data_IF_461018506535
#
_entry.id   IF_461018506535
#
_cell.length_a   1.000
_cell.length_b   1.000
_cell.length_c   1.000
_cell.angle_alpha   90.00
_cell.angle_beta   90.00
_cell.angle_gamma   90.00
#
_symmetry.space_group_name_H-M   'P 1'
#
loop_
_entity.id
_entity.type
_entity.pdbx_description
1 polymer ?
#
# COMPACT_ATOMS: atom_id res chain seq x y z
N UNK A 1 21.56 -29.06 -11.22
CA UNK A 1 21.02 -27.85 -10.94
C UNK A 1 20.19 -28.11 -9.51
N UNK A 2 20.43 -28.24 -8.25
CA UNK A 2 19.63 -28.51 -6.87
C UNK A 2 18.63 -27.53 -6.99
N UNK A 3 17.24 -28.32 -6.97
CA UNK A 3 16.28 -27.55 -6.76
C UNK A 3 15.51 -27.48 -5.30
N UNK A 4 16.38 -26.01 -4.88
CA UNK A 4 15.83 -25.75 -3.46
C UNK A 4 14.69 -25.65 -3.24
N UNK A 5 14.15 -26.66 -2.26
CA UNK A 5 12.71 -26.32 -1.82
C UNK A 5 12.14 -25.33 -1.46
N UNK A 6 11.14 -24.48 -1.86
CA UNK A 6 10.40 -23.52 -1.68
C UNK A 6 10.53 -23.24 0.10
N UNK A 7 10.45 -22.58 0.44
CA UNK A 7 10.13 -22.29 2.39
C UNK A 7 9.03 -21.79 2.33
N UNK A 8 8.46 -22.45 3.11
CA UNK A 8 6.65 -22.17 3.63
C UNK A 8 6.62 -21.84 5.07
N UNK A 9 6.13 -20.95 5.57
CA UNK A 9 5.88 -21.03 6.62
C UNK A 9 4.99 -21.36 7.46
N UNK A 10 5.06 -22.93 7.98
CA UNK A 10 4.28 -23.96 8.38
C UNK A 10 2.93 -23.48 9.25
N UNK A 11 3.41 -22.51 10.37
CA UNK A 11 1.94 -21.84 10.99
C UNK A 11 1.46 -20.58 10.15
N UNK A 12 1.93 -20.33 8.81
CA UNK A 12 1.06 -19.25 7.93
C UNK A 12 0.10 -20.32 7.09
N UNK A 13 0.64 -21.24 6.73
CA UNK A 13 -0.11 -22.67 6.25
C UNK A 13 -1.54 -22.74 6.95
N UNK A 14 -1.27 -23.56 8.01
CA UNK A 14 -2.29 -23.70 9.26
C UNK A 14 -2.95 -22.81 9.16
N UNK A 15 -3.16 -21.33 9.77
CA UNK A 15 -3.96 -20.63 9.67
C UNK A 15 -4.95 -20.11 8.35
N UNK A 16 -4.20 -20.17 7.30
CA UNK A 16 -4.61 -20.16 5.95
C UNK A 16 -5.41 -21.42 5.55
N UNK A 17 -5.41 -22.98 6.07
CA UNK A 17 -6.28 -23.71 6.29
C UNK A 17 -7.14 -23.92 6.61
N UNK A 18 -7.38 -22.91 7.62
CA UNK A 18 -8.99 -22.66 8.60
C UNK A 18 -9.62 -22.15 7.29
N UNK A 19 -9.35 -21.69 6.66
CA UNK A 19 -10.47 -20.56 5.64
C UNK A 19 -10.51 -20.83 4.27
N UNK A 20 -8.83 -21.99 4.04
CA UNK A 20 -9.03 -22.54 2.45
C UNK A 20 -8.97 -24.08 2.82
N UNK A 21 -9.22 -25.00 1.74
CA UNK A 21 -8.53 -26.19 1.79
C UNK A 21 -7.33 -25.92 0.46
N UNK A 22 -6.35 -25.47 1.07
CA UNK A 22 -4.74 -25.44 0.22
C UNK A 22 -4.46 -26.56 -0.61
N UNK A 23 -4.20 -26.08 -2.02
CA UNK A 23 -3.95 -27.71 -2.74
C UNK A 23 -2.08 -27.91 -2.65
N UNK A 24 -1.59 -27.76 -1.37
CA UNK A 24 -0.37 -27.68 -1.48
C UNK A 24 0.88 -28.46 -2.60
N UNK A 25 0.23 -29.77 -2.76
CA UNK A 25 1.08 -30.12 -3.92
C UNK A 25 1.01 -29.39 -4.93
N UNK A 26 0.17 -28.68 -5.87
CA UNK A 26 -0.29 -27.34 -6.75
C UNK A 26 0.57 -26.59 -6.43
N UNK A 27 0.33 -25.80 -5.31
CA UNK A 27 1.27 -24.55 -5.11
C UNK A 27 2.67 -24.75 -5.03
N UNK A 28 3.11 -26.16 -4.51
CA UNK A 28 4.44 -26.42 -4.08
C UNK A 28 5.11 -26.44 -6.20
N UNK A 29 4.32 -27.51 -7.21
CA UNK A 29 4.64 -27.29 -8.35
C UNK A 29 4.41 -25.71 -9.05
N UNK A 30 3.92 -24.99 -8.61
CA UNK A 30 3.81 -23.74 -8.94
C UNK A 30 4.85 -22.88 -8.44
N UNK A 31 5.42 -23.48 -7.26
CA UNK A 31 6.83 -22.25 -6.80
C UNK A 31 7.69 -22.90 -7.55
N UNK A 32 7.73 -24.16 -8.27
CA UNK A 32 9.14 -25.00 -8.93
C UNK A 32 8.79 -24.17 -9.97
N UNK A 33 8.04 -23.94 -10.75
CA UNK A 33 8.11 -23.68 -11.86
C UNK A 33 8.41 -22.47 -12.20
N UNK A 34 8.27 -21.56 -11.44
CA UNK A 34 8.09 -19.93 -11.34
C UNK A 34 9.50 -19.82 -10.72
N UNK A 35 10.39 -20.56 -10.31
CA UNK A 35 11.43 -20.25 -9.33
C UNK A 35 11.31 -19.17 -7.79
N UNK A 36 10.26 -19.48 -7.36
CA UNK A 36 9.81 -19.03 -6.01
C UNK A 36 10.33 -19.83 -5.13
N UNK A 37 11.42 -18.92 -4.54
CA UNK A 37 12.23 -19.86 -3.07
C UNK A 37 11.66 -19.42 -1.53
N UNK A 38 10.44 -18.66 -1.75
CA UNK A 38 9.53 -18.30 -0.71
C UNK A 38 8.26 -17.91 -0.90
N UNK A 39 7.24 -18.45 -0.53
CA UNK A 39 5.69 -18.22 -1.00
C UNK A 39 5.00 -17.69 0.68
N UNK A 40 4.13 -16.94 1.10
CA UNK A 40 4.21 -16.48 2.01
C UNK A 40 2.31 -15.80 1.85
N UNK A 41 1.32 -16.55 3.01
CA UNK A 41 0.04 -15.09 2.76
C UNK A 41 0.51 -14.21 3.98
N UNK A 42 -0.44 -13.08 3.44
CA UNK A 42 -0.09 -12.30 4.30
C UNK A 42 -1.97 -11.59 4.42
N UNK A 43 -2.37 -9.98 4.97
CA UNK A 43 -3.40 -9.67 5.00
C UNK A 43 -4.12 -10.54 5.73
N UNK A 44 -5.96 -10.08 5.11
CA UNK A 44 -7.25 -10.26 5.79
C UNK A 44 -7.08 -12.09 6.07
N UNK A 45 -6.41 -13.09 4.82
CA UNK A 45 -6.28 -14.35 4.89
C UNK A 45 -5.80 -14.70 6.57
N UNK A 46 -4.88 -14.18 7.02
CA UNK A 46 -4.03 -14.50 7.92
C UNK A 46 -5.16 -14.07 9.84
N UNK A 47 -5.77 -13.78 9.68
CA UNK A 47 -7.38 -13.11 10.36
C UNK A 47 -8.47 -14.16 10.43
N UNK A 48 -8.81 -13.95 11.82
CA UNK A 48 -10.33 -14.45 11.75
C UNK A 48 -11.46 -14.06 11.41
N UNK A 49 -11.62 -12.72 10.90
CA UNK A 49 -12.28 -11.81 10.04
C UNK A 49 -12.50 -12.01 8.68
N UNK A 50 -11.74 -12.79 7.98
CA UNK A 50 -11.19 -13.40 6.36
C UNK A 50 -12.58 -13.66 5.85
N UNK A 51 -13.02 -13.10 5.01
CA UNK A 51 -14.92 -13.46 4.28
C UNK A 51 -14.57 -13.65 3.02
N UNK A 52 -15.58 -14.80 2.41
CA UNK A 52 -15.88 -15.53 1.45
C UNK A 52 -15.47 -14.74 0.15
N UNK A 53 -15.43 -13.12 0.40
CA UNK A 53 -15.08 -11.96 -0.76
C UNK A 53 -13.92 -11.74 -0.55
N UNK A 54 -13.28 -11.59 0.27
CA UNK A 54 -11.78 -11.00 0.45
C UNK A 54 -10.85 -11.54 -0.72
N UNK A 55 -9.85 -10.82 -1.41
CA UNK A 55 -8.34 -11.77 -2.01
C UNK A 55 -7.64 -12.02 -1.07
N UNK A 56 -7.06 -12.71 -2.02
CA UNK A 56 -5.76 -13.79 -0.95
C UNK A 56 -4.25 -12.80 -1.41
N UNK A 57 -4.01 -11.99 -0.40
CA UNK A 57 -2.90 -11.39 -0.43
C UNK A 57 -1.98 -12.61 -0.41
N UNK A 58 -0.59 -12.81 -1.34
CA UNK A 58 0.55 -13.55 -1.52
C UNK A 58 1.17 -12.55 -1.77
N UNK A 59 2.62 -13.27 -1.04
CA UNK A 59 4.41 -12.65 -1.01
C UNK A 59 4.96 -13.47 -1.45
N UNK A 60 5.64 -13.63 -2.61
CA UNK A 60 6.61 -14.28 -3.30
C UNK A 60 8.01 -13.93 -2.85
N UNK A 61 9.01 -14.87 -3.07
CA UNK A 61 10.32 -14.59 -3.13
C UNK A 61 11.08 -15.88 -4.14
N UNK A 62 11.65 -14.81 -5.51
CA UNK A 62 12.28 -15.52 -6.27
C UNK A 62 13.29 -15.28 -6.05
N UNK A 63 14.27 -16.93 -6.52
CA UNK A 63 15.42 -16.89 -6.29
C UNK A 63 16.41 -15.92 -6.91
N UNK A 64 17.97 -15.99 -6.61
CA UNK A 64 18.62 -15.06 -7.07
C UNK A 64 18.85 -14.46 -8.74
N UNK A 65 18.73 -15.87 -9.21
CA UNK A 65 18.47 -15.94 -10.80
C UNK A 65 17.17 -15.58 -11.69
N UNK A 66 16.09 -15.86 -11.18
CA UNK A 66 14.71 -15.32 -11.66
C UNK A 66 14.87 -14.21 -11.64
N UNK A 67 14.32 -13.77 -12.88
CA UNK A 67 14.00 -12.09 -13.42
C UNK A 67 12.44 -12.12 -13.71
N UNK A 68 11.68 -12.25 -13.16
CA UNK A 68 10.66 -12.44 -13.85
C UNK A 68 10.05 -10.45 -14.56
N UNK A 69 9.66 -10.97 -15.49
CA UNK A 69 9.03 -9.48 -16.18
C UNK A 69 7.28 -9.53 -15.25
N UNK A 70 6.96 -8.60 -16.03
CA UNK A 70 6.00 -8.01 -15.48
C UNK A 70 5.08 -8.79 -15.83
N UNK A 71 4.74 -8.86 -17.03
CA UNK A 71 4.05 -10.18 -18.00
C UNK A 71 3.78 -11.66 -17.15
N UNK A 72 5.15 -12.00 -16.35
CA UNK A 72 5.15 -13.05 -15.94
C UNK A 72 4.44 -13.19 -14.52
N UNK A 73 4.06 -11.96 -13.49
CA UNK A 73 3.68 -11.58 -12.77
C UNK A 73 2.30 -11.82 -13.02
N UNK A 74 1.70 -11.21 -13.95
CA UNK A 74 0.19 -11.44 -14.48
C UNK A 74 -0.09 -12.86 -14.54
N UNK A 75 0.74 -13.77 -14.96
CA UNK A 75 0.16 -15.08 -15.47
C UNK A 75 0.21 -15.61 -14.44
N UNK A 76 1.42 -15.54 -13.69
CA UNK A 76 1.43 -16.08 -11.88
C UNK A 76 0.29 -15.50 -10.53
N UNK A 77 -0.09 -14.80 -11.46
CA UNK A 77 -1.18 -13.91 -10.22
C UNK A 77 -2.50 -14.98 -10.96
N UNK A 78 -2.62 -14.78 -12.65
CA UNK A 78 -3.61 -15.44 -13.23
C UNK A 78 -3.83 -17.00 -12.63
N UNK A 79 -2.53 -17.77 -13.30
CA UNK A 79 -2.63 -19.21 -12.63
C UNK A 79 -3.12 -19.30 -11.10
N UNK A 80 -2.46 -18.87 -9.90
CA UNK A 80 -2.75 -18.86 -8.64
C UNK A 80 -4.24 -18.29 -8.41
N UNK A 81 -5.04 -17.58 -9.10
CA UNK A 81 -6.47 -17.62 -9.22
C UNK A 81 -7.16 -18.54 -9.44
N UNK A 82 -6.70 -19.57 -10.68
CA UNK A 82 -7.36 -20.44 -10.87
C UNK A 82 -7.37 -21.57 -9.85
N UNK A 83 -5.93 -22.07 -9.27
CA UNK A 83 -5.77 -22.88 -8.41
C UNK A 83 -6.46 -22.41 -6.84
N UNK A 84 -6.30 -21.49 -6.81
CA UNK A 84 -6.88 -21.09 -5.40
C UNK A 84 -8.74 -20.27 -5.66
N UNK A 85 -9.16 -20.27 -6.77
CA UNK A 85 -10.47 -20.61 -7.17
C UNK A 85 -11.07 -18.82 -6.34
N UNK A 86 -10.58 -18.01 -6.24
CA UNK A 86 -10.28 -16.70 -5.59
C UNK A 86 -9.28 -15.58 -6.16
N UNK A 87 -9.80 -14.36 -6.32
CA UNK A 87 -8.69 -13.27 -6.79
C UNK A 87 -7.90 -13.38 -5.87
N UNK A 88 -5.89 -13.32 -6.26
CA UNK A 88 -5.19 -12.78 -6.03
C UNK A 88 -4.22 -11.67 -5.86
N UNK A 89 -3.83 -11.31 -4.46
CA UNK A 89 -3.01 -9.98 -5.28
C UNK A 89 -1.61 -10.62 -4.47
N UNK A 90 -0.79 -10.43 -6.16
CA UNK A 90 0.86 -11.24 -5.81
C UNK A 90 2.00 -10.26 -5.36
N UNK A 91 2.36 -10.08 -4.41
CA UNK A 91 3.41 -9.03 -4.75
C UNK A 91 4.64 -9.85 -4.38
N UNK A 92 5.52 -9.50 -5.06
CA UNK A 92 7.44 -9.86 -5.17
C UNK A 92 7.94 -8.95 -3.70
N UNK A 93 8.91 -9.78 -2.91
CA UNK A 93 9.70 -9.45 -1.93
C UNK A 93 10.17 -8.14 -2.30
N UNK A 94 10.82 -7.87 -3.28
CA UNK A 94 11.86 -6.87 -4.00
C UNK A 94 11.01 -5.76 -3.77
N UNK A 95 9.82 -5.77 -4.31
CA UNK A 95 9.01 -4.45 -4.81
C UNK A 95 8.04 -4.12 -3.36
N UNK A 96 8.01 -5.15 -2.27
CA UNK A 96 7.69 -5.07 -1.02
C UNK A 96 8.88 -4.18 -0.59
N UNK A 97 9.99 -4.19 -0.16
CA UNK A 97 11.11 -3.85 0.16
C UNK A 97 11.26 -2.12 -0.03
N UNK A 98 10.48 -1.67 -1.34
CA UNK A 98 10.82 -0.81 -1.84
C UNK A 98 9.59 0.32 -0.85
N UNK A 99 8.78 -0.29 -0.45
CA UNK A 99 7.41 0.55 -0.38
C UNK A 99 7.99 1.06 1.21
N UNK A 100 7.66 3.04 1.06
CA UNK A 100 8.50 4.02 1.66
C UNK A 100 7.81 4.06 3.29
N UNK A 101 6.24 3.48 3.07
CA UNK A 101 5.34 3.12 4.14
C UNK A 101 5.65 1.94 5.14
N UNK A 102 6.53 2.14 6.24
CA UNK A 102 7.23 0.98 6.32
C UNK A 102 6.69 0.16 7.59
N UNK A 103 5.42 0.62 8.05
CA UNK A 103 4.58 0.11 8.51
C UNK A 103 3.58 -0.41 8.02
N UNK A 104 3.42 -0.44 6.77
CA UNK A 104 2.57 -1.73 5.57
C UNK A 104 3.67 -2.09 5.56
N UNK A 105 5.04 -2.13 5.07
CA UNK A 105 6.06 -3.03 4.38
C UNK A 105 6.15 -4.31 5.74
N UNK A 106 6.54 -3.72 6.87
CA UNK A 106 6.56 -4.58 7.96
C UNK A 106 5.44 -5.63 8.57
N UNK A 107 4.03 -5.02 8.38
CA UNK A 107 2.55 -5.70 8.00
C UNK A 107 2.96 -7.12 6.86
N UNK A 108 3.34 -6.52 6.18
CA UNK A 108 3.40 -7.44 4.69
C UNK A 108 4.61 -8.76 4.71
N UNK A 109 5.76 -8.52 5.48
CA UNK A 109 7.11 -9.32 5.82
C UNK A 109 6.37 -9.94 7.11
N UNK A 110 6.00 -9.55 7.72
CA UNK A 110 5.24 -10.71 8.98
C UNK A 110 4.34 -11.15 8.99
N UNK A 111 3.92 -11.19 7.85
CA UNK A 111 1.88 -12.20 7.30
C UNK A 111 1.20 -11.50 8.80
N UNK A 112 1.20 -11.22 9.60
CA UNK A 112 0.71 -10.17 10.32
C UNK A 112 0.01 -8.98 10.08
N UNK A 113 -1.58 -8.73 10.31
CA UNK A 113 -2.12 -7.60 10.65
C UNK A 113 -1.51 -6.59 10.52
N UNK A 114 -0.98 -5.50 9.87
CA UNK A 114 -0.86 -4.13 10.76
C UNK A 114 -1.42 -3.89 12.26
N UNK A 115 -1.03 -3.76 13.58
CA UNK A 115 -1.28 -3.53 14.45
C UNK A 115 -2.08 -2.22 15.05
N UNK A 116 -1.08 -1.59 13.62
CA UNK A 116 -1.58 -0.20 13.37
C UNK A 116 -2.17 0.39 12.14
N UNK A 117 -2.84 -0.37 11.77
CA UNK A 117 -3.81 0.06 10.21
C UNK A 117 -3.49 1.67 10.14
N UNK A 118 -4.21 2.46 11.36
CA UNK A 118 -4.76 3.62 10.87
C UNK A 118 -3.34 4.65 10.77
N UNK A 119 -1.98 4.27 11.45
CA UNK A 119 -0.96 4.76 11.53
C UNK A 119 -0.85 4.67 10.41
N UNK A 120 -0.94 3.22 9.70
CA UNK A 120 0.12 3.25 8.27
C UNK A 120 -0.79 4.14 7.06
N UNK A 121 -1.94 4.81 7.36
CA UNK A 121 -2.57 6.01 6.76
C UNK A 121 -2.26 7.02 6.99
N UNK A 122 -2.10 7.39 8.09
CA UNK A 122 -1.40 8.80 8.71
C UNK A 122 0.55 8.53 8.19
N UNK A 123 0.54 7.20 8.07
CA UNK A 123 2.09 7.68 7.74
C UNK A 123 1.93 7.96 5.76
N UNK A 124 1.01 7.41 5.54
CA UNK A 124 0.75 7.40 3.99
C UNK A 124 0.44 9.36 3.72
N UNK A 125 -0.29 9.76 4.41
CA UNK A 125 -0.47 11.03 4.54
C UNK A 125 1.00 11.73 4.71
N UNK A 126 2.15 12.13 5.36
CA UNK A 126 3.00 12.41 5.84
C UNK A 126 3.77 12.09 4.94
N UNK A 127 4.06 11.06 3.98
CA UNK A 127 4.62 10.28 2.71
C UNK A 127 4.24 11.87 1.80
N UNK A 128 2.76 11.67 1.45
CA UNK A 128 2.52 12.63 0.26
C UNK A 128 2.74 13.99 0.47
N UNK A 129 2.72 14.67 1.93
CA UNK A 129 2.58 15.80 2.39
C UNK A 129 4.10 16.19 2.34
N UNK A 130 4.85 15.38 2.50
CA UNK A 130 6.32 15.84 2.58
C UNK A 130 6.67 15.78 0.79
N UNK A 131 6.17 14.97 0.28
CA UNK A 131 6.57 15.04 -1.33
C UNK A 131 5.67 16.35 -1.81
N UNK A 132 4.64 16.60 -1.40
CA UNK A 132 3.74 18.17 -1.70
C UNK A 132 4.82 19.36 -1.23
N UNK A 133 5.27 19.25 -0.10
CA UNK A 133 5.58 20.74 0.55
C UNK A 133 7.53 20.38 -0.15
N UNK A 134 8.12 19.67 -0.81
CA UNK A 134 9.32 19.68 -1.57
C UNK A 134 8.56 20.37 -3.18
N UNK A 135 7.63 19.88 -3.91
CA UNK A 135 7.75 20.45 -4.85
C UNK A 135 6.78 21.91 -4.82
N UNK A 136 6.22 22.00 -3.87
CA UNK A 136 5.71 23.40 -3.56
C UNK A 136 7.04 24.81 -3.05
N UNK A 137 7.85 24.08 -2.19
CA UNK A 137 9.37 24.84 -1.89
C UNK A 137 10.16 25.08 -3.18
N UNK A 138 10.22 24.49 -4.04
CA UNK A 138 10.68 24.15 -5.64
C UNK A 138 10.08 25.46 -6.58
N UNK A 139 8.97 25.60 -6.46
CA UNK A 139 7.96 26.44 -7.44
C UNK A 139 6.98 27.58 -6.12
N UNK A 140 6.52 28.28 -7.29
CA UNK A 140 5.85 29.09 -6.56
C UNK A 140 4.38 28.72 -7.11
N UNK A 141 3.09 29.67 -6.20
CA UNK A 141 1.86 29.26 -6.92
C UNK A 141 1.50 29.56 -8.77
N UNK A 142 1.90 30.75 -8.71
CA UNK A 142 2.12 31.03 -10.09
C UNK A 142 3.03 29.99 -11.29
N UNK A 143 4.04 29.46 -10.78
CA UNK A 143 5.06 28.32 -11.45
C UNK A 143 4.16 27.56 -11.89
N UNK A 144 3.41 26.96 -10.93
CA UNK A 144 2.43 25.86 -11.20
C UNK A 144 1.44 26.04 -11.91
N UNK A 145 0.58 27.31 -11.97
CA UNK A 145 -0.72 27.56 -13.11
C UNK A 145 0.45 27.32 -14.82
N UNK A 146 1.21 27.65 -14.74
CA UNK A 146 2.14 27.83 -16.25
C UNK A 146 2.98 26.38 -16.51
N UNK A 147 3.29 25.51 -15.13
CA UNK A 147 3.73 24.17 -15.54
C UNK A 147 3.49 22.80 -15.60
N UNK A 148 2.87 22.45 -16.15
CA UNK A 148 2.11 21.13 -16.55
C UNK A 148 2.74 20.19 -15.29
N UNK A 149 4.00 19.98 -15.86
CA UNK A 149 4.56 18.75 -15.32
C UNK A 149 4.58 19.24 -13.63
N UNK A 150 4.84 20.28 -13.30
CA UNK A 150 4.84 20.23 -11.83
C UNK A 150 3.70 20.06 -11.08
N UNK A 151 2.39 21.01 -12.07
CA UNK A 151 1.11 20.87 -11.70
C UNK A 151 0.68 19.08 -11.56
N UNK A 152 0.76 18.34 -12.35
CA UNK A 152 0.89 17.03 -12.51
C UNK A 152 1.28 16.48 -11.21
N UNK A 153 2.68 16.46 -10.76
CA UNK A 153 3.26 15.96 -9.93
C UNK A 153 2.68 16.62 -8.18
N UNK A 154 2.03 17.63 -8.31
CA UNK A 154 1.14 18.16 -7.37
C UNK A 154 0.02 17.47 -7.41
N UNK A 155 -0.76 17.93 -7.99
CA UNK A 155 -2.10 16.75 -8.46
C UNK A 155 -1.94 16.00 -8.25
N UNK A 156 -0.98 14.87 -8.48
CA UNK A 156 -0.81 13.14 -7.92
C UNK A 156 -0.66 12.88 -5.77
N UNK A 157 0.15 13.94 -5.68
CA UNK A 157 0.20 13.41 -4.93
C UNK A 157 -0.82 14.19 -3.57
N UNK A 158 -1.33 15.32 -4.00
CA UNK A 158 -2.67 16.06 -3.38
C UNK A 158 -3.54 14.75 -3.40
N UNK A 159 -4.05 14.37 -4.54
CA UNK A 159 -4.90 13.11 -4.68
C UNK A 159 -4.70 11.91 -3.65
N UNK A 160 -3.30 11.57 -3.55
CA UNK A 160 -3.10 10.45 -2.69
C UNK A 160 -2.91 10.77 -1.41
N UNK A 161 -2.66 12.03 -0.90
CA UNK A 161 -2.77 12.41 0.14
C UNK A 161 -4.55 12.41 0.98
N UNK A 162 -5.44 13.10 -0.13
CA UNK A 162 -6.92 13.05 0.24
C UNK A 162 -6.92 11.45 0.27
N UNK A 163 -7.19 10.79 -0.21
CA UNK A 163 -7.33 9.40 -0.27
C UNK A 163 -6.98 8.41 0.86
N UNK A 164 -5.44 8.94 1.57
CA UNK A 164 -5.19 8.12 2.69
C UNK A 164 -5.88 8.80 3.85
N UNK A 165 -6.16 10.19 3.83
CA UNK A 165 -6.97 10.84 4.87
C UNK A 165 -8.34 9.80 5.15
N UNK A 166 -9.85 9.92 3.36
CA UNK A 166 -10.64 9.35 3.81
C UNK A 166 -10.68 7.63 4.19
N UNK A 167 -9.37 7.12 4.16
CA UNK A 167 -9.31 5.75 4.72
C UNK A 167 -9.03 5.74 6.34
N UNK A 168 -9.04 7.33 7.22
CA UNK A 168 -8.49 6.88 8.66
C UNK A 168 -9.35 7.43 9.41
N UNK A 169 -10.29 6.55 10.33
CA UNK A 169 -11.34 6.07 10.95
C UNK A 169 -11.89 7.63 11.63
N UNK A 170 -13.68 7.30 12.17
CA UNK A 170 -13.94 8.50 12.76
C UNK A 170 -13.07 8.27 13.85
N UNK A 171 -12.75 7.24 14.75
CA UNK A 171 -11.96 7.68 16.31
C UNK A 171 -10.44 8.49 16.10
N UNK A 172 -10.17 7.72 15.05
CA UNK A 172 -8.66 8.42 14.75
C UNK A 172 -8.52 9.87 15.08
N UNK A 173 -9.96 10.38 13.46
CA UNK A 173 -9.98 11.84 13.57
C UNK A 173 -9.96 12.50 14.33
N UNK A 174 -11.21 12.38 15.42
CA UNK A 174 -11.66 12.62 16.43
C UNK A 174 -10.49 12.86 17.83
N UNK A 175 -9.45 11.90 17.48
CA UNK A 175 -8.39 12.54 18.94
C UNK A 175 -7.00 13.55 17.76
N UNK A 176 -7.37 13.67 16.64
CA UNK A 176 -6.64 14.51 15.82
C UNK A 176 -7.30 15.72 15.15
N UNK A 177 -8.22 16.43 15.92
CA UNK A 177 -9.11 17.50 15.33
C UNK A 177 -8.57 18.85 14.55
N UNK A 178 -7.13 18.89 15.21
CA UNK A 178 -6.32 19.85 14.40
C UNK A 178 -5.71 19.41 12.66
N UNK A 179 -6.09 18.35 12.21
CA UNK A 179 -5.95 18.22 10.98
C UNK A 179 -7.54 18.56 10.49
N UNK A 180 -7.43 19.34 8.82
CA UNK A 180 -8.53 19.56 8.43
C UNK A 180 -9.05 18.80 7.92
N UNK A 181 -9.40 17.88 8.27
CA UNK A 181 -10.26 16.16 8.06
C UNK A 181 -11.14 16.80 6.62
N UNK A 182 -12.39 17.71 7.16
CA UNK A 182 -13.13 18.19 5.86
C UNK A 182 -12.83 18.62 4.31
N UNK A 183 -11.76 19.73 4.53
CA UNK A 183 -10.91 19.92 3.03
C UNK A 183 -10.24 18.75 2.61
N UNK A 184 -9.63 17.56 3.31
CA UNK A 184 -9.29 16.17 2.43
C UNK A 184 -10.40 15.65 2.21
N UNK A 185 -11.22 15.51 3.09
CA UNK A 185 -12.61 14.54 2.34
C UNK A 185 -12.95 15.11 1.10
N UNK A 186 -12.81 16.52 1.17
CA UNK A 186 -13.85 17.52 0.31
C UNK A 186 -13.00 17.21 -1.19
N UNK A 187 -11.45 17.15 -1.07
CA UNK A 187 -10.67 16.75 -1.86
C UNK A 187 -10.55 15.59 -2.68
N UNK A 188 -10.84 14.32 -1.62
CA UNK A 188 -11.18 12.80 -1.76
C UNK A 188 -12.22 12.77 -2.65
N UNK A 189 -13.48 13.57 -2.48
CA UNK A 189 -14.68 12.95 -3.40
C UNK A 189 -14.54 13.65 -4.72
N UNK A 190 -13.68 15.11 -4.55
CA UNK A 190 -13.60 15.33 -5.82
C UNK A 190 -12.69 14.50 -6.83
N UNK A 191 -11.25 13.96 -6.56
CA UNK A 191 -10.56 13.01 -7.35
C UNK A 191 -11.78 11.11 -7.28
N UNK A 192 -12.20 11.39 -6.20
CA UNK A 192 -13.33 10.75 -6.98
C UNK A 192 -14.43 10.64 -7.92
N UNK A 193 -15.19 11.62 -8.23
CA UNK A 193 -15.86 11.90 -9.03
C UNK A 193 -15.24 12.03 -10.28
N UNK A 194 -14.10 12.69 -10.00
CA UNK A 194 -13.42 13.20 -11.40
C UNK A 194 -11.42 13.18 -11.43
N UNK A 195 -10.64 11.61 -11.13
CA UNK A 195 -9.99 11.59 -11.01
C UNK A 195 -8.70 12.14 -12.13
N UNK A 196 -8.61 12.88 -13.18
CA UNK A 196 -8.21 13.95 -13.84
C UNK A 196 -8.52 15.14 -13.40
N UNK A 197 -8.96 15.56 -12.13
CA UNK A 197 -9.66 16.67 -12.00
C UNK A 197 -8.57 17.98 -11.44
N UNK A 198 -8.72 19.10 -12.49
CA UNK A 198 -8.03 20.45 -12.37
C UNK A 198 -8.07 21.59 -11.35
N UNK A 199 -8.98 21.43 -10.20
CA UNK A 199 -9.10 22.49 -9.71
C UNK A 199 -8.15 23.02 -9.28
N UNK A 200 -7.21 23.81 -9.82
CA UNK A 200 -6.37 24.22 -9.55
C UNK A 200 -5.77 24.96 -8.25
N UNK A 201 -7.27 25.78 -7.30
CA UNK A 201 -7.42 25.91 -6.41
C UNK A 201 -7.14 25.41 -5.58
N UNK A 202 -7.78 24.48 -5.56
CA UNK A 202 -7.83 22.85 -4.10
C UNK A 202 -6.97 22.67 -3.93
N UNK A 203 -6.05 22.43 -5.23
CA UNK A 203 -4.85 21.35 -5.37
C UNK A 203 -3.50 23.07 -4.60
N UNK A 204 -4.08 23.81 -4.89
CA UNK A 204 -2.75 25.01 -3.95
C UNK A 204 -3.10 25.15 -2.98
N UNK A 205 -4.36 25.63 -1.97
CA UNK A 205 -4.77 25.39 -0.84
C UNK A 205 -4.39 24.23 0.07
N UNK A 206 -4.69 23.33 -0.43
CA UNK A 206 -3.76 21.83 -0.12
C UNK A 206 -2.22 22.00 0.18
N UNK A 207 -1.37 22.10 -0.81
CA UNK A 207 -0.25 22.30 -0.95
C UNK A 207 0.43 23.35 -0.19
N UNK A 208 -0.05 24.96 0.09
CA UNK A 208 0.35 25.53 0.61
C UNK A 208 -0.36 26.41 1.87
N UNK A 209 -1.17 25.46 1.75
CA UNK A 209 -1.95 26.48 3.81
C UNK A 209 -2.34 25.00 4.50
N UNK A 210 -2.33 23.62 3.79
CA UNK A 210 -2.99 22.61 5.08
C UNK A 210 -1.99 22.05 5.03
N UNK A 211 -0.73 21.58 3.95
CA UNK A 211 0.09 20.64 3.77
C UNK A 211 1.66 21.25 4.86
N UNK A 212 1.40 22.20 5.09
CA UNK A 212 2.55 22.78 6.06
C UNK A 212 1.80 22.99 7.75
N UNK A 213 0.67 23.04 7.55
CA UNK A 213 0.25 22.55 8.94
C UNK A 213 0.05 20.94 9.67
N UNK A 214 -0.02 20.11 8.97
CA UNK A 214 -0.28 19.04 9.04
C UNK A 214 0.95 18.08 9.24
N UNK A 215 2.04 18.59 8.36
CA UNK A 215 3.61 17.53 8.88
C UNK A 215 3.98 17.58 9.85
N UNK A 216 3.48 18.65 10.94
CA UNK A 216 4.59 18.58 12.53
C UNK A 216 3.32 17.48 13.50
N UNK A 217 2.45 17.71 12.68
CA UNK A 217 1.26 17.16 13.59
C UNK A 217 1.45 15.48 13.36
N UNK A 218 1.84 15.26 11.75
CA UNK A 218 1.60 13.56 11.69
C UNK A 218 3.41 13.39 12.01
N UNK A 219 4.20 14.44 12.05
CA UNK A 219 4.84 13.72 12.93
C UNK A 219 5.63 13.65 13.77
N UNK A 220 4.62 14.07 15.01
CA UNK A 220 4.65 14.29 16.09
C UNK A 220 4.13 13.02 16.83
N UNK A 221 3.18 11.92 16.25
CA UNK A 221 2.10 11.25 16.90
C UNK A 221 2.45 9.64 15.85
N UNK A 222 3.35 9.83 14.66
CA UNK A 222 3.98 8.58 13.72
C UNK A 222 5.19 7.98 14.35
N UNK A 223 4.85 6.61 15.25
CA UNK A 223 6.10 6.63 16.00
C UNK A 223 7.29 6.13 14.93
N UNK A 224 8.63 6.47 14.80
CA UNK A 224 10.05 5.82 14.26
C UNK A 224 10.10 4.39 13.80
N UNK A 225 10.40 4.32 12.82
CA UNK A 225 10.85 2.83 11.98
C UNK A 225 11.14 1.65 12.94
N UNK A 226 12.07 2.39 13.96
CA UNK A 226 12.48 1.51 15.21
C UNK A 226 11.59 1.07 16.08
N UNK A 227 11.05 1.69 16.22
CA UNK A 227 9.60 1.74 17.05
C UNK A 227 8.73 0.74 16.83
N UNK A 228 8.38 0.55 15.78
CA UNK A 228 7.01 -0.55 15.01
C UNK A 228 7.42 -1.83 14.94
#
# INVERSE_FOLDING_TARGET
MSITMPTYDDDQISVANRHLSLPEDTIRAFCCKWNIRAFRFYGSIMRDDFRPDSDIDILVEFSPDAKPSFFDISSMQEELEAILCRKVDLADRQSVDRIENYIRRKGMLSGKPPVLRQMSYLLDMLICARAIAKIAGDNTPEIIDSDEIAFHALSFNVRWLAVSAGRVDIPTREKLPEIPWEILRNACQMFEDDPFNRDKQTIKEIAWVVVPRIIPLLVAIIPPEDEV
#
